data_IF_756316522700
#
_entry.id   IF_756316522700
#
_cell.length_a   1.000
_cell.length_b   1.000
_cell.length_c   1.000
_cell.angle_alpha   90.00
_cell.angle_beta   90.00
_cell.angle_gamma   90.00
#
_symmetry.space_group_name_H-M   'P 1'
#
loop_
_entity.id
_entity.type
_entity.pdbx_description
1 polymer ?
#
# COMPACT_ATOMS: atom_id res chain seq x y z
N UNK A 1 -4.90 -73.72 0.75
CA UNK A 1 -3.85 -73.32 0.07
C UNK A 1 -4.81 -72.38 -0.59
N UNK A 2 -4.38 -70.93 -0.19
CA UNK A 2 -4.90 -69.68 -0.87
C UNK A 2 -6.35 -68.70 -0.96
N UNK A 3 -6.39 -68.94 0.93
CA UNK A 3 -7.35 -67.83 0.56
C UNK A 3 -7.10 -66.26 1.32
N UNK A 4 -5.70 -66.93 1.91
CA UNK A 4 -5.19 -65.77 2.43
C UNK A 4 -4.35 -64.90 1.57
N UNK A 5 -4.32 -65.01 -0.07
CA UNK A 5 -3.42 -64.14 -0.44
C UNK A 5 -4.43 -63.11 -1.16
N UNK A 6 -6.14 -63.31 -1.07
CA UNK A 6 -7.18 -62.27 -1.75
C UNK A 6 -7.16 -61.22 -0.81
N UNK A 7 -6.79 -61.05 0.55
CA UNK A 7 -7.24 -60.61 1.38
C UNK A 7 -5.88 -59.14 1.59
N UNK A 8 -4.74 -59.56 0.99
CA UNK A 8 -3.32 -58.60 1.15
C UNK A 8 -3.36 -57.55 0.21
N UNK A 9 -3.96 -57.95 -1.21
CA UNK A 9 -4.48 -57.02 -2.46
C UNK A 9 -4.94 -55.66 -2.06
N UNK A 10 -6.11 -56.03 -1.34
CA UNK A 10 -7.30 -55.09 -1.40
C UNK A 10 -6.55 -53.75 -0.55
N UNK A 11 -5.43 -53.82 0.38
CA UNK A 11 -5.09 -52.71 1.43
C UNK A 11 -3.97 -51.94 0.87
N UNK A 12 -3.53 -52.03 -0.33
CA UNK A 12 -3.24 -51.07 -1.00
C UNK A 12 -4.41 -49.90 -1.38
N UNK A 13 -4.80 -49.31 -0.09
CA UNK A 13 -6.01 -48.72 -0.19
C UNK A 13 -5.14 -47.02 -0.32
N UNK A 14 -4.71 -46.21 -1.37
CA UNK A 14 -4.88 -45.02 -1.50
C UNK A 14 -4.80 -44.23 -0.08
N UNK A 15 -3.64 -44.12 0.09
CA UNK A 15 -3.29 -42.56 0.70
C UNK A 15 -3.11 -42.00 -0.16
N UNK A 16 -4.41 -41.27 -1.14
CA UNK A 16 -4.32 -40.13 -1.62
C UNK A 16 -3.87 -39.44 -0.18
N UNK A 17 -2.83 -38.87 -0.62
CA UNK A 17 -2.48 -37.44 0.38
C UNK A 17 -3.09 -36.43 -0.30
N UNK A 18 -4.35 -36.22 0.13
CA UNK A 18 -4.66 -34.82 -0.37
C UNK A 18 -4.25 -33.88 0.38
N UNK A 19 -3.46 -33.56 -0.42
CA UNK A 19 -2.37 -32.13 -0.35
C UNK A 19 -3.52 -31.27 -0.86
N UNK A 20 -4.10 -30.55 0.39
CA UNK A 20 -5.00 -29.98 0.03
C UNK A 20 -4.19 -28.72 -1.11
N UNK A 21 -3.99 -28.97 -1.85
CA UNK A 21 -3.67 -27.78 -3.25
C UNK A 21 -4.41 -26.55 -2.91
N UNK A 22 -3.70 -25.59 -1.14
CA UNK A 22 -4.04 -24.19 -1.45
C UNK A 22 -3.48 -23.29 -3.06
N UNK A 23 -4.71 -22.84 -3.85
CA UNK A 23 -3.95 -22.67 -4.62
C UNK A 23 -3.67 -21.44 -4.47
N UNK A 24 -2.13 -20.70 -4.70
CA UNK A 24 -1.90 -19.82 -4.03
C UNK A 24 -3.21 -18.44 -4.72
N UNK A 25 -3.00 -17.59 -3.68
CA UNK A 25 -3.97 -16.70 -3.62
C UNK A 25 -2.88 -15.65 -4.47
N UNK A 26 -3.35 -14.89 -5.69
CA UNK A 26 -3.07 -14.27 -6.89
C UNK A 26 -4.10 -13.10 -7.21
N UNK A 27 -3.41 -11.66 -7.71
CA UNK A 27 -3.96 -11.09 -7.73
C UNK A 27 -5.23 -11.29 -8.95
N UNK A 28 -6.31 -10.54 -8.71
CA UNK A 28 -7.78 -10.20 -9.59
C UNK A 28 -7.25 -9.50 -10.93
N UNK A 29 -6.49 -10.14 -12.01
CA UNK A 29 -6.32 -9.11 -13.60
C UNK A 29 -7.47 -9.06 -13.61
N UNK A 30 -8.33 -9.69 -14.08
CA UNK A 30 -9.95 -8.82 -13.94
C UNK A 30 -10.75 -8.07 -13.51
N UNK A 31 -10.49 -8.26 -12.59
CA UNK A 31 -10.57 -6.90 -11.41
C UNK A 31 -10.09 -5.33 -12.15
N UNK A 32 -8.51 -5.66 -12.05
CA UNK A 32 -7.83 -4.77 -12.39
C UNK A 32 -7.74 -4.13 -13.64
N UNK A 33 -8.23 -4.78 -14.72
CA UNK A 33 -8.53 -4.23 -16.16
C UNK A 33 -9.86 -3.87 -15.83
N UNK A 34 -10.64 -4.00 -15.72
CA UNK A 34 -11.93 -3.28 -15.14
C UNK A 34 -11.84 -2.11 -14.36
N UNK A 35 -11.00 -1.82 -13.82
CA UNK A 35 -10.96 -1.16 -13.04
C UNK A 35 -10.16 0.31 -13.98
N UNK A 36 -9.50 -0.35 -14.45
CA UNK A 36 -8.61 0.33 -15.50
C UNK A 36 -9.36 0.94 -16.70
N UNK A 37 -10.16 0.11 -17.13
CA UNK A 37 -10.90 0.52 -18.29
C UNK A 37 -12.25 1.55 -17.56
N UNK A 38 -12.46 1.94 -16.25
CA UNK A 38 -13.09 2.93 -15.93
C UNK A 38 -12.40 4.29 -15.48
N UNK A 39 -10.85 3.88 -15.32
CA UNK A 39 -10.36 5.20 -14.83
C UNK A 39 -9.54 5.70 -16.17
N UNK A 40 -9.06 5.55 -16.83
CA UNK A 40 -7.86 5.72 -17.60
C UNK A 40 -8.65 6.83 -18.31
N UNK A 41 -9.51 6.34 -19.00
CA UNK A 41 -10.92 7.55 -20.28
C UNK A 41 -10.85 8.78 -19.48
N UNK A 42 -10.68 9.06 -17.84
CA UNK A 42 -10.49 10.82 -17.01
C UNK A 42 -9.27 11.10 -16.73
N UNK A 43 -8.40 10.28 -17.04
CA UNK A 43 -6.78 10.78 -16.17
C UNK A 43 -6.53 11.49 -17.57
N UNK A 44 -5.96 13.19 -17.70
CA UNK A 44 -6.28 13.97 -18.41
C UNK A 44 -4.85 14.83 -18.38
N UNK A 45 -4.25 14.70 -17.08
CA UNK A 45 -3.26 15.53 -16.55
C UNK A 45 -2.23 14.34 -16.04
N UNK A 46 -2.08 13.41 -16.71
CA UNK A 46 -0.87 12.29 -16.57
C UNK A 46 -0.74 11.61 -17.46
N UNK A 47 0.31 11.15 -17.69
CA UNK A 47 0.94 9.71 -18.36
C UNK A 47 0.23 8.49 -18.19
N UNK A 48 0.09 7.19 -18.85
CA UNK A 48 -0.20 6.22 -18.35
C UNK A 48 1.13 5.32 -18.37
N UNK A 49 1.64 4.89 -17.77
CA UNK A 49 2.91 4.17 -17.98
C UNK A 49 2.97 2.89 -17.71
N UNK A 50 2.47 1.95 -18.97
CA UNK A 50 2.20 0.13 -18.16
C UNK A 50 4.13 -0.33 -17.88
N UNK A 51 4.10 -0.72 -16.74
CA UNK A 51 5.36 -1.47 -15.98
C UNK A 51 5.06 -2.77 -15.61
N UNK A 52 6.37 -3.50 -15.70
CA UNK A 52 6.35 -5.01 -15.36
C UNK A 52 7.20 -5.02 -14.12
N UNK A 53 6.77 -6.18 -13.54
CA UNK A 53 8.23 -6.68 -12.31
C UNK A 53 8.37 -7.93 -12.60
N UNK A 54 9.44 -8.59 -12.03
CA UNK A 54 10.02 -10.00 -12.07
C UNK A 54 9.01 -11.20 -11.80
N UNK A 55 7.92 -10.82 -11.39
CA UNK A 55 7.20 -12.15 -10.89
C UNK A 55 5.44 -11.38 -11.69
N UNK A 56 5.42 -10.43 -12.72
CA UNK A 56 3.88 -10.20 -12.71
C UNK A 56 4.20 -8.52 -14.08
N UNK A 57 3.48 -9.01 -15.19
CA UNK A 57 3.66 -8.01 -16.01
C UNK A 57 2.00 -7.24 -15.86
N UNK A 58 2.31 -5.84 -16.99
CA UNK A 58 1.17 -4.84 -17.04
C UNK A 58 0.38 -4.69 -15.92
N UNK A 59 0.83 -3.52 -15.01
CA UNK A 59 0.27 -3.02 -14.05
C UNK A 59 0.72 -1.33 -14.41
N UNK A 60 -0.14 -0.70 -14.08
CA UNK A 60 -0.08 1.02 -14.84
C UNK A 60 0.59 2.07 -13.31
N UNK A 61 1.22 2.49 -14.12
CA UNK A 61 2.24 4.30 -12.98
C UNK A 61 1.20 5.41 -13.46
N UNK A 62 0.77 5.73 -12.89
CA UNK A 62 0.30 7.07 -13.39
C UNK A 62 1.09 8.05 -13.06
N UNK A 63 1.79 9.15 -14.16
CA UNK A 63 2.64 9.69 -13.77
C UNK A 63 2.78 11.04 -14.58
N UNK A 64 3.21 12.22 -13.61
CA UNK A 64 2.93 13.14 -14.56
C UNK A 64 4.65 13.88 -13.30
N UNK A 65 5.29 14.18 -14.45
CA UNK A 65 6.77 14.81 -14.37
C UNK A 65 6.80 16.47 -14.49
N UNK A 66 7.52 17.08 -13.71
CA UNK A 66 8.15 18.27 -13.74
C UNK A 66 9.71 18.31 -13.72
N UNK A 67 10.17 18.78 -14.88
CA UNK A 67 11.59 18.76 -14.88
C UNK A 67 12.33 19.97 -13.84
N UNK A 68 11.26 20.69 -12.90
CA UNK A 68 11.80 20.90 -12.13
C UNK A 68 11.25 21.06 -10.54
N UNK A 69 10.97 19.85 -10.41
CA UNK A 69 10.66 19.32 -9.48
C UNK A 69 11.28 18.84 -8.20
N UNK A 70 11.38 19.35 -6.87
CA UNK A 70 12.41 19.10 -5.79
C UNK A 70 12.53 17.24 -5.14
N UNK A 71 11.34 17.32 -5.65
CA UNK A 71 10.50 16.02 -4.80
C UNK A 71 10.24 14.48 -6.43
N UNK A 72 10.50 14.11 -5.94
CA UNK A 72 9.25 12.58 -6.59
C UNK A 72 8.24 11.88 -5.49
N UNK A 73 7.05 12.24 -5.58
CA UNK A 73 5.64 11.40 -4.65
C UNK A 73 5.51 10.15 -5.37
N UNK A 74 5.77 9.46 -4.91
CA UNK A 74 4.90 7.78 -4.97
C UNK A 74 3.18 7.73 -4.24
N UNK A 75 2.23 7.60 -4.49
CA UNK A 75 1.12 7.17 -4.07
C UNK A 75 0.59 6.05 -4.10
N UNK A 76 0.57 5.20 -3.45
CA UNK A 76 0.17 4.06 -2.85
C UNK A 76 -1.36 3.78 -2.03
N UNK A 77 -2.59 3.56 -2.89
CA UNK A 77 -4.06 3.35 -2.47
C UNK A 77 -4.54 2.32 -1.60
N UNK A 78 -5.19 2.56 -1.12
CA UNK A 78 -5.99 1.43 0.01
C UNK A 78 -6.37 0.09 -0.80
N UNK A 79 -7.04 -0.65 0.48
CA UNK A 79 -7.61 -2.25 -0.47
C UNK A 79 -8.58 -2.29 -1.01
N UNK A 80 -8.41 -2.69 -2.33
CA UNK A 80 -8.89 -3.15 -3.63
C UNK A 80 -9.78 -1.74 -3.99
N UNK A 81 -8.99 -0.50 -4.05
CA UNK A 81 -9.37 0.43 -4.63
C UNK A 81 -8.27 1.09 -5.69
N UNK A 82 -7.96 2.08 -6.20
CA UNK A 82 -6.84 2.41 -7.20
C UNK A 82 -6.00 3.93 -7.40
N UNK A 83 -5.32 3.75 -8.12
CA UNK A 83 -4.59 4.65 -8.51
C UNK A 83 -4.76 6.14 -8.33
N UNK A 84 -6.34 6.45 -9.00
CA UNK A 84 -6.91 7.42 -8.60
C UNK A 84 -8.16 7.81 -7.87
N UNK A 85 -8.26 6.77 -6.72
CA UNK A 85 -9.25 6.82 -5.40
C UNK A 85 -9.61 8.35 -5.36
N UNK A 86 -11.20 8.69 -5.15
CA UNK A 86 -11.14 10.43 -4.79
C UNK A 86 -11.27 10.99 -3.75
N UNK A 87 -11.26 10.10 -2.64
CA UNK A 87 -10.79 10.71 -1.47
C UNK A 87 -9.53 11.08 -0.99
N UNK A 88 -8.58 10.37 -0.80
CA UNK A 88 -7.41 10.63 -0.51
C UNK A 88 -6.07 10.34 -1.87
N UNK A 89 -6.14 9.36 -2.54
CA UNK A 89 -5.04 9.54 -3.69
C UNK A 89 -5.43 10.56 -4.56
N UNK A 90 -6.51 11.10 -5.59
CA UNK A 90 -6.46 11.98 -6.22
C UNK A 90 -6.57 13.35 -5.71
N UNK A 91 -7.13 13.42 -4.37
CA UNK A 91 -6.95 15.04 -4.06
C UNK A 91 -5.16 15.29 -3.95
N UNK A 92 -4.57 14.45 -3.47
CA UNK A 92 -3.16 14.16 -3.12
C UNK A 92 -2.50 14.97 -4.41
N UNK A 93 -2.93 13.69 -5.52
CA UNK A 93 -2.10 13.74 -6.96
C UNK A 93 -2.29 15.06 -7.30
N UNK A 94 -3.36 15.34 -7.39
CA UNK A 94 -3.81 16.52 -8.57
C UNK A 94 -3.18 17.89 -7.56
N UNK A 95 -3.32 18.18 -6.29
CA UNK A 95 -2.41 19.09 -5.21
C UNK A 95 -1.07 19.12 -6.01
N UNK A 96 -0.55 17.96 -5.93
CA UNK A 96 1.29 18.01 -6.00
C UNK A 96 1.78 17.89 -7.56
N UNK A 97 0.59 18.13 -8.27
CA UNK A 97 0.82 18.16 -9.43
C UNK A 97 0.02 19.75 -9.86
N UNK A 98 -0.48 20.64 -8.94
CA UNK A 98 -0.59 21.77 -9.36
C UNK A 98 0.90 22.25 -8.71
N UNK A 99 1.47 21.75 -7.59
CA UNK A 99 2.66 22.67 -6.89
C UNK A 99 3.70 22.26 -7.52
N UNK A 100 3.56 21.52 -8.83
CA UNK A 100 4.56 21.03 -9.93
C UNK A 100 5.59 20.38 -9.16
N UNK A 101 5.13 18.93 -8.39
CA UNK A 101 5.85 17.81 -7.77
C UNK A 101 5.92 16.91 -9.06
N UNK A 102 6.92 15.92 -9.28
CA UNK A 102 6.89 14.46 -10.09
C UNK A 102 5.74 14.03 -8.83
N UNK A 103 5.24 13.63 -9.50
CA UNK A 103 3.76 12.55 -8.74
C UNK A 103 3.62 11.28 -9.85
N UNK A 104 3.38 10.17 -8.96
CA UNK A 104 3.61 8.82 -9.38
C UNK A 104 2.09 8.58 -8.60
N UNK A 105 1.29 7.52 -9.02
CA UNK A 105 0.14 6.87 -8.55
C UNK A 105 0.56 5.53 -9.11
N UNK A 106 0.97 4.78 -8.22
CA UNK A 106 0.74 3.34 -8.62
C UNK A 106 -0.15 2.37 -8.50
N UNK A 107 0.00 1.93 -9.17
CA UNK A 107 -1.78 0.37 -9.29
C UNK A 107 -1.08 -0.65 -8.17
N UNK A 108 -1.53 -0.82 -7.11
CA UNK A 108 -1.27 -2.03 -6.67
C UNK A 108 -2.59 -3.33 -6.35
N UNK A 109 -1.45 -4.07 -6.10
CA UNK A 109 -2.68 -5.41 -6.61
C UNK A 109 -3.55 -5.29 -6.11
N UNK A 110 -4.80 -6.11 -6.25
CA UNK A 110 -6.23 -6.25 -5.96
C UNK A 110 -7.06 -7.45 -5.72
N UNK A 111 -7.25 -7.95 -5.05
CA UNK A 111 -8.38 -9.08 -4.91
C UNK A 111 -9.71 -9.03 -5.38
N UNK A 112 -10.12 -10.06 -5.93
CA UNK A 112 -11.84 -9.62 -5.70
C UNK A 112 -12.70 -9.23 -4.88
N UNK A 113 -13.54 -8.30 -5.19
CA UNK A 113 -14.94 -8.16 -3.82
C UNK A 113 -15.21 -8.71 -2.81
N UNK A 114 -15.03 -7.86 -1.63
CA UNK A 114 -15.19 -9.13 -0.75
C UNK A 114 -14.32 -9.89 0.53
N UNK A 115 -13.05 -9.81 -0.46
CA UNK A 115 -11.72 -10.48 -0.15
C UNK A 115 -11.47 -9.79 1.34
N UNK A 116 -10.67 -10.56 2.67
CA UNK A 116 -10.15 -10.13 4.04
C UNK A 116 -8.96 -9.26 3.62
N UNK A 117 -8.28 -8.79 4.91
CA UNK A 117 -7.04 -8.16 5.26
C UNK A 117 -6.34 -9.39 4.77
N UNK A 118 -6.40 -10.46 5.79
CA UNK A 118 -5.36 -11.83 5.71
C UNK A 118 -5.33 -12.42 4.51
N UNK A 119 -6.76 -12.26 3.65
CA UNK A 119 -6.53 -13.18 2.34
C UNK A 119 -5.21 -11.65 1.13
N UNK A 120 -5.32 -10.24 1.59
CA UNK A 120 -4.53 -9.40 0.69
C UNK A 120 -3.32 -9.35 1.16
N UNK A 121 -3.06 -10.00 2.12
CA UNK A 121 -1.67 -9.89 2.86
C UNK A 121 -0.89 -11.38 2.24
N UNK A 122 -1.58 -12.13 1.47
CA UNK A 122 -0.97 -12.73 0.83
C UNK A 122 -0.25 -12.87 -0.93
N UNK A 123 -1.00 -11.45 -1.32
CA UNK A 123 -0.65 -11.00 -2.37
C UNK A 123 0.61 -9.86 -2.07
N UNK A 124 0.71 -9.55 -1.01
CA UNK A 124 2.16 -8.37 -0.63
C UNK A 124 3.67 -8.75 -1.11
N UNK A 125 3.95 -9.96 -1.79
CA UNK A 125 4.51 -10.14 -2.52
C UNK A 125 4.96 -9.43 -3.95
N UNK A 126 3.48 -9.21 -4.54
CA UNK A 126 3.05 -8.33 -5.94
C UNK A 126 3.39 -7.10 -5.17
N UNK A 127 2.46 -6.72 -4.09
CA UNK A 127 2.69 -4.96 -3.71
C UNK A 127 4.35 -4.78 -3.69
N UNK A 128 5.27 -5.32 -3.01
CA UNK A 128 6.75 -5.43 -2.82
C UNK A 128 7.27 -5.12 -4.51
N UNK A 129 6.92 -6.03 -5.23
CA UNK A 129 7.37 -6.31 -6.83
C UNK A 129 7.20 -5.22 -7.71
N UNK A 130 5.71 -4.34 -7.30
CA UNK A 130 5.47 -3.48 -7.80
C UNK A 130 5.83 -1.89 -7.33
N UNK A 131 6.32 -2.29 -6.48
CA UNK A 131 7.15 -0.53 -5.67
C UNK A 131 8.55 -0.68 -6.57
N UNK A 132 8.88 -2.01 -6.09
CA UNK A 132 10.57 -2.18 -6.58
C UNK A 132 10.57 -1.55 -8.03
N UNK A 133 9.71 -2.12 -9.10
CA UNK A 133 9.56 -1.65 -10.24
C UNK A 133 9.36 -0.64 -10.50
N UNK A 134 8.34 0.42 -9.71
CA UNK A 134 8.13 1.59 -9.84
C UNK A 134 9.25 2.69 -9.68
N UNK A 135 9.95 2.49 -7.88
CA UNK A 135 10.89 3.26 -8.17
C UNK A 135 12.09 2.97 -8.67
N UNK A 136 12.71 1.78 -9.54
CA UNK A 136 13.53 1.62 -10.07
C UNK A 136 13.69 2.12 -12.13
N UNK A 137 11.94 2.50 -12.43
CA UNK A 137 11.63 3.42 -13.22
C UNK A 137 11.90 4.71 -12.97
N UNK A 138 11.06 5.39 -12.22
CA UNK A 138 11.21 6.57 -11.77
C UNK A 138 12.92 7.15 -11.41
N UNK A 139 13.78 6.73 -10.71
CA UNK A 139 14.76 7.10 -10.38
C UNK A 139 15.18 7.84 -9.70
N UNK A 140 14.16 8.32 -8.74
CA UNK A 140 14.09 9.57 -8.13
C UNK A 140 14.86 10.11 -7.13
N UNK A 141 15.79 11.48 -7.54
CA UNK A 141 16.70 11.81 -6.13
C UNK A 141 16.12 12.18 -4.98
N UNK A 142 15.23 12.73 -4.83
CA UNK A 142 14.61 12.53 -3.29
C UNK A 142 12.74 12.09 -3.67
N UNK A 143 13.00 10.86 -3.08
CA UNK A 143 11.39 10.05 -2.85
C UNK A 143 10.76 10.54 -1.78
N UNK A 144 9.78 10.46 -2.20
CA UNK A 144 8.34 10.24 -0.62
C UNK A 144 7.35 9.31 -0.83
N UNK A 145 7.15 8.56 -0.55
CA UNK A 145 5.64 7.38 -0.56
C UNK A 145 4.81 8.03 0.20
N UNK A 146 4.13 7.83 -0.06
CA UNK A 146 2.47 8.51 0.71
C UNK A 146 2.19 7.31 0.60
N UNK A 147 1.02 6.29 1.52
CA UNK A 147 0.36 5.33 1.37
C UNK A 147 -0.83 4.98 2.57
N UNK A 148 -1.76 4.74 1.87
CA UNK A 148 -3.44 4.91 2.92
C UNK A 148 -3.87 3.48 2.70
N UNK A 149 -4.16 3.13 3.93
CA UNK A 149 -4.59 1.91 4.63
C UNK A 149 -4.19 1.07 4.25
N UNK A 150 -4.88 0.31 3.49
CA UNK A 150 -3.91 -1.53 3.04
C UNK A 150 -2.55 -1.10 2.32
N UNK A 151 -2.86 0.30 1.55
CA UNK A 151 -1.45 0.26 0.78
C UNK A 151 -0.40 0.83 1.95
N UNK A 152 -0.72 1.13 3.05
CA UNK A 152 0.43 1.43 4.38
C UNK A 152 1.01 0.24 4.53
N UNK A 153 0.21 -0.62 4.75
CA UNK A 153 0.60 -2.18 5.06
C UNK A 153 1.34 -3.01 3.95
N UNK A 154 1.21 -2.17 2.96
CA UNK A 154 1.95 -3.50 1.40
C UNK A 154 3.57 -2.73 1.73
N UNK A 155 3.47 -0.78 1.68
CA UNK A 155 4.28 -0.03 1.94
C UNK A 155 5.39 -0.69 3.02
N UNK A 156 5.05 -0.75 4.39
CA UNK A 156 5.62 -1.60 5.61
C UNK A 156 6.18 -2.90 4.95
N UNK A 157 5.34 -3.76 4.27
CA UNK A 157 5.86 -5.07 3.71
C UNK A 157 7.16 -5.10 2.76
N UNK A 158 7.00 -3.78 2.38
CA UNK A 158 8.09 -3.35 1.36
C UNK A 158 9.65 -2.96 1.85
N UNK A 159 9.30 -2.04 2.90
CA UNK A 159 10.35 -1.22 3.56
C UNK A 159 10.52 -2.43 4.70
N UNK A 160 10.39 -3.33 4.80
CA UNK A 160 10.99 -4.55 5.99
C UNK A 160 12.02 -5.29 5.20
N UNK A 161 12.07 -4.88 3.57
CA UNK A 161 13.01 -5.95 2.74
C UNK A 161 13.94 -5.20 1.72
N UNK A 162 13.90 -3.72 2.28
CA UNK A 162 14.24 -2.63 1.60
C UNK A 162 15.24 -1.58 2.04
N UNK A 163 16.69 -0.93 1.29
CA UNK A 163 16.77 -0.01 2.75
C UNK A 163 15.88 1.38 2.04
N UNK A 164 15.26 1.80 3.33
CA UNK A 164 14.32 3.18 3.28
C UNK A 164 15.27 4.48 3.51
N UNK A 165 16.89 3.86 4.01
CA UNK A 165 17.29 5.28 4.12
C UNK A 165 17.40 6.14 3.13
N UNK A 166 17.27 5.50 1.38
CA UNK A 166 17.12 5.84 0.53
C UNK A 166 16.15 6.87 0.25
N UNK A 167 15.11 6.92 1.17
CA UNK A 167 13.76 7.89 1.24
C UNK A 167 14.01 8.96 1.58
N UNK A 168 13.42 10.22 1.39
CA UNK A 168 13.64 11.51 1.95
C UNK A 168 12.74 11.49 2.73
N UNK A 169 11.76 10.72 2.85
CA UNK A 169 10.76 10.34 3.81
C UNK A 169 9.41 9.40 3.65
N UNK A 170 8.41 9.56 4.17
CA UNK A 170 6.95 8.59 3.84
C UNK A 170 6.33 8.86 4.87
N UNK A 171 4.57 8.90 4.12
CA UNK A 171 3.58 9.31 5.09
C UNK A 171 2.96 7.68 5.26
N UNK A 172 2.08 7.86 6.21
CA UNK A 172 1.30 6.69 6.32
C UNK A 172 -0.68 7.50 6.62
N UNK A 173 -0.66 6.89 6.28
CA UNK A 173 -2.65 7.70 5.73
C UNK A 173 -3.35 6.19 6.64
N UNK A 174 -4.10 6.15 7.66
CA UNK A 174 -4.57 5.30 7.99
C UNK A 174 -4.40 3.82 8.66
N UNK A 175 -2.86 4.20 8.50
CA UNK A 175 -2.44 2.59 8.85
C UNK A 175 -2.72 2.41 10.08
N UNK A 176 -2.82 0.52 10.22
CA UNK A 176 -3.37 -0.41 11.29
C UNK A 176 -4.98 -0.94 10.72
N UNK A 177 -5.55 -0.24 9.70
CA UNK A 177 -6.90 -0.67 9.01
C UNK A 177 -6.64 -2.30 8.97
N UNK A 178 -7.46 -2.80 9.67
CA UNK A 178 -7.80 -4.34 9.68
C UNK A 178 -8.84 -4.72 9.74
N UNK A 179 -9.79 -6.06 9.44
CA UNK A 179 -10.89 -6.46 9.60
C UNK A 179 -10.88 -7.28 10.91
N UNK A 180 -12.09 -7.17 11.39
CA UNK A 180 -12.76 -7.38 12.91
C UNK A 180 -11.89 -8.55 13.33
N UNK A 181 -11.22 -8.45 14.41
CA UNK A 181 -10.45 -9.82 15.02
C UNK A 181 -9.62 -10.27 14.22
N UNK A 182 -8.84 -9.57 12.92
CA UNK A 182 -7.41 -9.62 12.64
C UNK A 182 -6.62 -8.74 13.20
N UNK A 183 -5.05 -9.26 13.41
CA UNK A 183 -4.47 -8.24 13.48
C UNK A 183 -3.36 -7.79 11.90
N UNK A 184 -2.80 -6.20 12.56
CA UNK A 184 -1.48 -6.01 11.70
C UNK A 184 -0.10 -7.14 12.07
N UNK A 185 -0.39 -7.71 11.32
CA UNK A 185 1.83 -8.55 11.55
C UNK A 185 2.85 -7.87 11.40
N UNK A 186 2.49 -7.09 10.10
CA UNK A 186 3.75 -6.59 9.84
C UNK A 186 3.99 -4.91 10.15
N UNK A 187 4.67 -4.97 11.21
CA UNK A 187 5.43 -3.62 11.97
C UNK A 187 6.45 -3.45 11.81
N UNK A 188 6.69 -1.66 11.57
CA UNK A 188 7.68 -1.27 11.44
C UNK A 188 9.07 -0.78 12.62
N UNK A 189 9.99 -0.86 12.44
CA UNK A 189 10.74 -0.85 13.98
C UNK A 189 11.29 0.68 13.79
N UNK A 190 10.38 1.65 13.83
CA UNK A 190 10.48 3.09 13.85
C UNK A 190 11.99 3.38 14.69
N UNK A 191 12.50 2.79 15.53
CA UNK A 191 13.46 3.08 16.42
C UNK A 191 15.03 3.34 15.05
N UNK A 192 14.95 2.69 14.43
CA UNK A 192 15.99 2.46 13.33
C UNK A 192 16.17 3.47 12.66
N UNK A 193 14.91 4.09 12.07
CA UNK A 193 14.38 4.82 11.05
C UNK A 193 15.01 6.33 11.20
N UNK A 194 15.53 6.74 10.40
CA UNK A 194 16.44 8.14 10.60
C UNK A 194 15.84 9.28 9.49
N UNK A 195 15.03 8.73 8.53
CA UNK A 195 14.28 9.44 7.70
C UNK A 195 13.13 10.34 8.66
N UNK A 196 12.37 11.36 8.43
CA UNK A 196 11.13 11.80 8.51
C UNK A 196 9.73 10.87 8.00
N UNK A 197 8.87 11.13 8.94
CA UNK A 197 7.90 10.54 8.96
C UNK A 197 6.71 11.23 9.75
N UNK A 198 5.11 11.06 8.79
CA UNK A 198 3.93 11.50 8.68
C UNK A 198 3.64 10.28 9.17
N UNK A 199 2.54 10.38 10.23
CA UNK A 199 1.59 9.33 10.19
C UNK A 199 0.38 10.07 10.52
N UNK A 200 -0.81 9.98 9.66
CA UNK A 200 -1.90 10.80 9.93
C UNK A 200 -3.54 9.25 10.11
N UNK A 201 -4.17 10.22 10.63
CA UNK A 201 -5.35 9.23 11.29
C UNK A 201 -6.43 9.78 11.54
N UNK A 202 -8.23 9.64 11.21
CA UNK A 202 -9.06 10.09 11.75
C UNK A 202 -9.58 9.94 12.92
N UNK A 203 -10.41 10.59 13.50
CA UNK A 203 -10.75 11.02 15.01
C UNK A 203 -11.86 9.68 14.96
N UNK A 204 -12.47 9.47 13.45
CA UNK A 204 -13.41 8.24 13.70
C UNK A 204 -13.32 7.19 13.30
N UNK A 205 -11.61 6.80 12.58
CA UNK A 205 -11.29 5.72 12.22
C UNK A 205 -11.22 4.57 12.90
N UNK A 206 -11.11 3.45 12.67
CA UNK A 206 -10.93 1.97 12.98
C UNK A 206 -10.49 1.86 14.21
N UNK A 207 -10.72 1.22 15.53
CA UNK A 207 -9.53 1.10 16.71
C UNK A 207 -8.53 0.39 16.50
N UNK A 208 -8.42 -0.08 15.50
CA UNK A 208 -7.14 -1.09 15.16
C UNK A 208 -5.94 0.21 14.75
N UNK A 209 -6.28 1.18 13.37
CA UNK A 209 -5.51 2.07 13.13
C UNK A 209 -5.68 2.73 14.54
N UNK A 210 -6.51 3.90 15.16
CA UNK A 210 -6.11 4.57 16.95
C UNK A 210 -4.92 3.97 17.75
N UNK A 211 -5.01 2.09 17.62
CA UNK A 211 -3.73 1.64 18.64
C UNK A 211 -2.61 1.44 17.54
N UNK A 212 -2.50 1.73 16.10
CA UNK A 212 -1.44 1.51 15.20
C UNK A 212 -0.73 3.26 15.71
N UNK A 213 -1.51 4.26 15.48
CA UNK A 213 -1.18 5.24 15.60
C UNK A 213 -0.38 5.44 17.41
N UNK A 214 -1.26 5.35 18.40
CA UNK A 214 -0.65 5.20 19.44
C UNK A 214 0.74 4.37 20.13
N UNK A 215 1.20 3.54 19.02
CA UNK A 215 2.87 2.75 18.93
C UNK A 215 3.29 3.61 18.54
N UNK A 216 2.44 4.26 17.44
CA UNK A 216 3.88 5.18 16.28
C UNK A 216 4.15 6.63 17.52
N UNK A 217 3.24 7.27 18.06
CA UNK A 217 3.39 7.97 18.96
C UNK A 217 4.74 7.66 20.14
N UNK A 218 4.26 6.63 20.60
CA UNK A 218 5.55 6.37 21.74
C UNK A 218 6.70 6.18 20.88
N UNK A 219 6.79 5.70 19.82
CA UNK A 219 8.20 5.72 19.28
C UNK A 219 9.03 6.40 18.57
N UNK A 220 8.20 7.69 18.27
CA UNK A 220 8.57 8.67 17.76
C UNK A 220 8.94 9.87 18.92
N UNK A 221 8.07 9.49 20.50
CA UNK A 221 8.34 10.18 21.57
C UNK A 221 10.00 10.54 21.44
N UNK A 222 10.67 9.54 22.07
CA UNK A 222 12.20 10.02 22.13
C UNK A 222 13.04 10.36 20.73
N UNK A 223 12.36 10.29 19.68
CA UNK A 223 12.98 10.94 18.32
C UNK A 223 13.64 11.75 18.52
N UNK A 224 14.83 12.39 18.35
CA UNK A 224 15.52 13.71 17.62
C UNK A 224 15.30 14.52 16.56
N UNK A 225 14.13 13.71 16.21
CA UNK A 225 13.61 14.33 15.05
C UNK A 225 12.47 15.28 15.13
N UNK A 226 12.31 16.46 14.56
CA UNK A 226 11.30 17.22 14.49
C UNK A 226 10.10 17.00 13.34
N UNK A 227 10.61 16.57 12.00
CA UNK A 227 9.65 16.08 11.70
C UNK A 227 8.46 15.14 11.46
N UNK A 228 9.30 14.13 12.19
CA UNK A 228 8.27 13.62 12.18
C UNK A 228 7.13 13.78 13.44
N UNK A 229 6.14 13.25 12.59
CA UNK A 229 4.98 14.00 13.20
C UNK A 229 3.73 12.60 13.82
N UNK A 230 2.47 12.47 14.25
CA UNK A 230 1.41 11.83 14.73
C UNK A 230 -0.17 12.95 14.19
N UNK A 231 -0.55 12.75 13.40
CA UNK A 231 -2.12 13.75 13.29
C UNK A 231 -3.08 13.06 13.39
N UNK A 232 -3.76 13.59 14.26
CA UNK A 232 -5.33 12.98 14.24
C UNK A 232 -6.06 14.45 13.76
N UNK A 233 -7.16 13.78 12.42
CA UNK A 233 -7.86 14.85 11.56
C UNK A 233 -9.29 14.75 12.37
N UNK A 234 -9.85 15.87 13.52
CA UNK A 234 -10.96 15.61 13.73
C UNK A 234 -12.09 15.60 12.83
N UNK A 235 -13.08 15.39 12.79
CA UNK A 235 -14.37 14.94 12.37
C UNK A 235 -14.09 13.82 11.17
N UNK A 236 -13.00 13.21 11.18
CA UNK A 236 -12.78 12.48 9.95
C UNK A 236 -13.09 10.62 10.46
N UNK A 237 -13.27 10.15 9.41
CA UNK A 237 -13.53 8.60 9.19
C UNK A 237 -12.03 8.09 8.32
N UNK A 238 -12.02 6.85 8.44
CA UNK A 238 -10.99 6.51 7.37
C UNK A 238 -10.94 6.67 6.53
N UNK A 239 -11.76 7.12 5.34
CA UNK A 239 -12.20 7.75 4.15
C UNK A 239 -11.98 8.91 3.91
N UNK A 240 -11.88 9.51 4.97
CA UNK A 240 -11.45 10.78 4.61
C UNK A 240 -12.71 11.91 4.11
N UNK A 241 -14.06 11.20 3.71
CA UNK A 241 -14.92 11.81 2.78
C UNK A 241 -14.87 13.11 2.39
N UNK A 242 -15.29 13.78 3.82
CA UNK A 242 -15.78 15.19 3.56
C UNK A 242 -14.24 16.41 4.13
N UNK A 243 -13.01 15.30 4.23
CA UNK A 243 -12.22 15.99 5.28
C UNK A 243 -10.53 15.91 3.84
N UNK A 244 -10.91 15.58 2.58
CA UNK A 244 -9.76 15.70 1.35
C UNK A 244 -8.87 17.07 1.61
N UNK A 245 -9.88 17.87 1.61
CA UNK A 245 -8.72 19.44 1.77
C UNK A 245 -7.68 19.39 2.76
N UNK A 246 -8.30 18.95 3.92
CA UNK A 246 -7.81 18.91 5.20
C UNK A 246 -6.84 18.28 5.05
N UNK A 247 -6.92 17.12 4.83
CA UNK A 247 -5.68 16.11 4.53
C UNK A 247 -4.51 16.77 3.06
N UNK A 248 -5.18 17.29 2.36
CA UNK A 248 -4.35 17.49 1.67
C UNK A 248 -3.35 18.87 2.31
N UNK A 249 -3.78 19.53 2.88
CA UNK A 249 -3.22 21.03 3.43
C UNK A 249 -1.94 20.37 4.19
N UNK A 250 -2.52 19.60 5.35
CA UNK A 250 -1.82 18.98 6.31
C UNK A 250 -0.41 18.56 5.52
N UNK A 251 -0.83 17.39 4.51
CA UNK A 251 0.48 16.90 3.65
C UNK A 251 1.23 18.02 2.78
N UNK A 252 0.71 19.12 2.67
CA UNK A 252 1.32 19.95 1.67
C UNK A 252 2.40 20.65 2.51
N UNK A 253 1.53 20.88 3.95
CA UNK A 253 2.65 21.64 5.14
C UNK A 253 3.42 20.98 5.22
N UNK A 254 3.71 19.52 5.37
CA UNK A 254 4.63 18.74 6.19
C UNK A 254 6.07 18.73 4.92
N UNK A 255 5.66 18.34 3.64
CA UNK A 255 6.74 18.88 2.60
C UNK A 255 7.38 19.65 2.52
N UNK A 256 6.14 21.02 2.58
CA UNK A 256 7.06 21.86 2.95
C UNK A 256 8.08 22.49 3.73
N UNK A 257 8.00 21.71 4.79
CA UNK A 257 8.95 21.77 6.11
C UNK A 257 10.15 20.61 5.73
N UNK A 258 10.69 20.00 4.84
CA UNK A 258 11.30 19.12 4.84
C UNK A 258 12.52 19.86 3.82
#
# INVERSE_FOLDING_TARGET
>A
MNLYLKFFCSLILVFFILTDIYADIVPSKIREENINNQIIEYIFDADIIKISSDIENNFNLIANENSESKYSVLLLHGRGLYPTEPNVIDPLRISFIEEGIDTYSLQLPVLDKGKSYNEYKQIFKYSDARITSAIKLIQPNKLIIIAHSCGAHMFISWAKKNNIKNLSGFILIGAGAVDKNQKMTDELDYDGISIPILNIYGEYDHGSVKDYAAIFDDAIKDKNDYFSKNIEIKGSDHNYLNESNLLVDIVNSWLKSL
#
